data_IF_203499859528
#
_entry.id   IF_203499859528
#
_cell.length_a   1.000
_cell.length_b   1.000
_cell.length_c   1.000
_cell.angle_alpha   90.00
_cell.angle_beta   90.00
_cell.angle_gamma   90.00
#
_symmetry.space_group_name_H-M   'P 1'
#
loop_
_entity.id
_entity.type
_entity.pdbx_description
1 polymer ?
#
# COMPACT_ATOMS: atom_id res chain seq x y z
N UNK A 1 -29.74 6.83 0.83
CA UNK A 1 -29.91 6.45 2.41
C UNK A 1 -29.38 7.04 3.34
N UNK A 2 -28.52 7.88 3.83
CA UNK A 2 -28.08 8.09 5.57
C UNK A 2 -28.44 9.30 6.37
N UNK A 3 -29.65 10.00 4.62
CA UNK A 3 -29.92 11.03 5.47
C UNK A 3 -31.07 11.16 6.34
N UNK A 4 -31.47 9.82 6.99
CA UNK A 4 -32.50 9.69 8.00
C UNK A 4 -32.13 10.12 9.71
N UNK A 5 -33.50 10.59 10.17
CA UNK A 5 -33.03 10.48 11.69
C UNK A 5 -32.21 9.48 12.05
N UNK A 6 -31.15 9.63 12.50
CA UNK A 6 -30.30 8.59 13.09
C UNK A 6 -29.33 7.83 12.43
N UNK A 7 -28.82 8.95 11.02
CA UNK A 7 -27.86 8.19 10.54
C UNK A 7 -26.17 8.13 11.18
N UNK A 8 -25.89 9.45 11.85
CA UNK A 8 -25.08 9.87 12.59
C UNK A 8 -24.92 8.27 14.23
N UNK A 9 -25.76 8.01 13.92
CA UNK A 9 -25.81 6.76 15.36
C UNK A 9 -25.45 5.41 14.27
N UNK A 10 -25.91 5.37 13.31
CA UNK A 10 -25.57 4.27 12.34
C UNK A 10 -24.32 4.33 12.16
N UNK A 11 -23.39 5.59 11.63
CA UNK A 11 -22.01 5.50 11.21
C UNK A 11 -21.27 5.13 12.60
N UNK A 12 -21.33 6.02 13.39
CA UNK A 12 -20.77 5.79 14.93
C UNK A 12 -20.74 3.82 15.58
N UNK A 13 -21.75 3.23 15.11
CA UNK A 13 -21.99 1.58 15.05
C UNK A 13 -20.95 1.10 14.00
N UNK A 14 -20.77 1.63 13.10
CA UNK A 14 -20.17 1.49 12.44
C UNK A 14 -18.43 1.30 12.40
N UNK A 15 -18.37 2.59 13.01
CA UNK A 15 -16.88 2.67 13.27
C UNK A 15 -16.13 1.78 14.77
N UNK A 16 -17.29 2.26 15.86
CA UNK A 16 -16.93 1.40 16.97
C UNK A 16 -17.16 -0.04 16.59
N UNK A 17 -17.40 -0.69 15.32
CA UNK A 17 -17.76 -2.27 14.74
C UNK A 17 -18.45 -2.84 15.89
N UNK A 18 -19.77 -2.02 16.29
CA UNK A 18 -20.87 -2.48 16.32
C UNK A 18 -21.88 -3.35 15.62
N UNK A 19 -21.37 -2.89 14.17
CA UNK A 19 -22.39 -3.27 13.35
C UNK A 19 -21.48 -3.33 12.37
N UNK A 20 -21.38 -4.52 11.40
CA UNK A 20 -21.07 -4.66 10.45
C UNK A 20 -21.94 -4.01 9.04
N UNK A 21 -21.13 -2.85 8.07
CA UNK A 21 -22.06 -2.84 6.98
C UNK A 21 -22.19 -3.78 5.73
N UNK A 22 -23.21 -3.77 5.09
CA UNK A 22 -23.33 -4.52 3.92
C UNK A 22 -22.67 -3.91 2.62
N UNK A 23 -21.97 -5.42 1.85
CA UNK A 23 -21.37 -5.25 0.73
C UNK A 23 -22.17 -3.75 -0.38
N UNK A 24 -23.35 -3.80 -0.22
CA UNK A 24 -23.74 -2.74 -1.28
C UNK A 24 -23.85 -1.04 -0.14
N UNK A 25 -23.72 -1.40 1.30
CA UNK A 25 -23.50 0.02 1.94
C UNK A 25 -21.65 0.61 1.55
N UNK A 26 -20.94 -0.56 1.69
CA UNK A 26 -19.63 -0.14 1.77
C UNK A 26 -18.86 0.16 0.36
N UNK A 27 -19.74 -0.31 -0.50
CA UNK A 27 -19.90 0.34 -2.41
C UNK A 27 -20.31 1.94 -2.47
N UNK A 28 -21.33 2.00 -1.84
CA UNK A 28 -21.75 3.96 -1.84
C UNK A 28 -20.70 4.28 -0.60
N UNK A 29 -20.41 3.89 0.20
CA UNK A 29 -19.54 4.22 0.64
C UNK A 29 -17.97 4.73 0.10
N UNK A 30 -17.15 3.83 -0.72
CA UNK A 30 -16.26 3.85 -1.49
C UNK A 30 -17.01 4.86 -2.59
N UNK A 31 -17.67 4.91 -3.26
CA UNK A 31 -18.14 5.73 -4.56
C UNK A 31 -17.90 6.91 -3.76
N UNK A 32 -18.65 7.48 -2.89
CA UNK A 32 -18.51 8.71 -1.86
C UNK A 32 -17.47 9.50 -1.52
N UNK A 33 -16.45 8.72 -0.94
CA UNK A 33 -15.26 8.87 -0.46
C UNK A 33 -14.15 9.01 -1.71
N UNK A 34 -14.23 8.15 -3.16
CA UNK A 34 -13.46 8.39 -4.04
C UNK A 34 -12.43 7.66 -4.14
N UNK A 35 -12.89 6.06 -3.08
CA UNK A 35 -11.44 5.59 -3.15
C UNK A 35 -11.86 4.21 -3.54
N UNK A 36 -10.73 2.86 -3.66
CA UNK A 36 -10.89 1.78 -4.19
C UNK A 36 -11.85 1.01 -3.17
N UNK A 37 -13.36 0.18 -3.60
CA UNK A 37 -13.85 -0.46 -2.46
C UNK A 37 -13.35 -1.70 -2.09
N UNK A 38 -12.44 -2.12 -2.81
CA UNK A 38 -11.72 -3.33 -1.73
C UNK A 38 -11.02 -2.43 -0.67
N UNK A 39 -10.59 -1.62 -0.17
CA UNK A 39 -10.37 -1.00 0.99
C UNK A 39 -11.39 -1.34 2.14
N UNK A 40 -12.56 -1.47 1.93
CA UNK A 40 -13.40 -2.03 2.57
C UNK A 40 -13.98 -3.72 3.08
N UNK A 41 -13.26 -4.56 2.24
CA UNK A 41 -13.07 -5.77 2.07
C UNK A 41 -12.30 -6.31 2.93
N UNK A 42 -12.64 -7.07 3.97
CA UNK A 42 -11.28 -8.10 4.90
C UNK A 42 -11.33 -9.13 4.47
N UNK A 43 -11.71 -9.67 3.24
CA UNK A 43 -11.99 -11.01 2.87
C UNK A 43 -10.38 -11.75 2.81
N UNK A 44 -10.30 -12.98 2.72
CA UNK A 44 -8.99 -13.26 2.96
C UNK A 44 -7.72 -13.18 2.42
N UNK A 45 -7.03 -12.89 2.15
CA UNK A 45 -5.97 -12.65 0.86
C UNK A 45 -5.90 -13.93 0.31
N UNK A 46 -6.45 -13.26 -1.24
CA UNK A 46 -6.88 -14.39 -2.15
C UNK A 46 -5.63 -14.17 -3.32
N UNK A 47 -5.39 -12.73 -3.33
CA UNK A 47 -4.65 -12.65 -4.60
C UNK A 47 -3.29 -11.45 -4.22
N UNK A 48 -2.39 -10.88 -5.22
CA UNK A 48 -1.62 -10.16 -4.79
C UNK A 48 -1.91 -8.91 -4.30
N UNK A 49 -2.96 -8.52 -4.52
CA UNK A 49 -3.46 -7.11 -4.61
C UNK A 49 -3.92 -6.74 -3.21
N UNK A 50 -4.94 -7.81 -2.78
CA UNK A 50 -4.92 -8.12 -1.18
C UNK A 50 -4.21 -8.00 -0.38
N UNK A 51 -2.90 -8.42 -0.51
CA UNK A 51 -1.68 -8.77 0.26
C UNK A 51 -1.04 -6.81 0.16
N UNK A 52 -1.11 -6.16 -1.06
CA UNK A 52 -0.36 -5.64 -1.14
C UNK A 52 -0.82 -4.39 -0.17
N UNK A 53 -2.18 -4.75 0.03
CA UNK A 53 -3.56 -3.33 0.49
C UNK A 53 -3.30 -4.10 2.22
N UNK A 54 -3.12 -5.16 2.69
CA UNK A 54 -2.45 -5.48 4.00
C UNK A 54 -1.96 -4.31 4.67
N UNK A 55 -0.49 -4.29 3.54
CA UNK A 55 0.88 -3.78 3.86
C UNK A 55 0.59 -2.08 4.38
N UNK A 56 0.00 -2.03 3.28
CA UNK A 56 -0.48 -0.40 2.83
C UNK A 56 -1.22 -0.03 4.19
N UNK A 57 -2.36 -0.78 4.61
CA UNK A 57 -2.85 -0.39 6.09
C UNK A 57 -1.68 -0.58 7.20
N UNK A 58 -0.83 -1.69 7.33
CA UNK A 58 -0.21 -1.74 8.29
C UNK A 58 0.66 -0.20 7.93
N UNK A 59 1.13 0.18 7.29
CA UNK A 59 2.57 1.20 6.99
C UNK A 59 1.38 2.25 7.55
N UNK A 60 0.27 2.99 7.50
CA UNK A 60 -0.36 4.01 7.48
C UNK A 60 -1.17 3.65 9.06
N UNK A 61 -1.35 2.41 9.63
CA UNK A 61 -1.67 2.38 11.48
C UNK A 61 -0.30 2.81 12.13
N UNK A 62 0.86 2.63 11.74
CA UNK A 62 1.95 3.07 11.94
C UNK A 62 2.93 3.09 11.27
N UNK A 63 3.09 4.50 10.51
CA UNK A 63 3.67 5.18 9.52
C UNK A 63 5.34 4.59 10.02
N UNK A 64 5.88 4.49 9.00
CA UNK A 64 6.93 3.69 8.64
C UNK A 64 7.61 2.44 9.45
N UNK A 65 6.73 1.68 10.05
CA UNK A 65 6.88 0.20 10.52
C UNK A 65 7.39 -0.83 9.41
N UNK A 66 6.92 -0.32 8.26
CA UNK A 66 7.64 -1.28 6.78
C UNK A 66 8.14 -0.15 6.08
N UNK A 67 9.85 -1.01 6.26
CA UNK A 67 10.72 -0.17 5.55
C UNK A 67 11.22 -1.18 4.71
N UNK A 68 11.01 -0.46 3.28
CA UNK A 68 11.28 -1.40 1.73
C UNK A 68 12.75 -1.32 1.45
N UNK A 69 13.55 -2.16 1.17
CA UNK A 69 15.24 -1.83 0.91
C UNK A 69 15.44 -2.57 -0.15
N UNK A 70 16.49 -2.00 -1.38
CA UNK A 70 16.43 -3.17 -2.29
C UNK A 70 17.17 -3.95 -2.12
N UNK A 71 17.52 -5.23 -2.79
CA UNK A 71 18.98 -6.31 -2.46
C UNK A 71 18.78 -6.37 -3.89
N UNK A 72 20.65 -6.15 -3.87
CA UNK A 72 21.57 -5.54 -5.24
C UNK A 72 22.17 -7.35 -5.10
N UNK A 73 22.37 -7.65 -6.16
CA UNK A 73 23.09 -9.14 -6.51
C UNK A 73 24.56 -8.18 -6.84
N UNK A 74 25.58 -8.71 -6.35
CA UNK A 74 27.04 -8.34 -7.09
C UNK A 74 27.74 -8.73 -8.27
N UNK A 75 27.55 -8.60 -9.25
CA UNK A 75 27.48 -8.99 -10.81
C UNK A 75 29.29 -9.88 -10.36
N UNK A 76 30.13 -9.21 -9.99
CA UNK A 76 31.67 -9.49 -9.71
C UNK A 76 31.91 -10.60 -9.04
N UNK A 77 30.84 -11.25 -8.22
CA UNK A 77 30.86 -12.24 -7.65
C UNK A 77 30.26 -13.48 -7.92
N UNK A 78 29.57 -13.40 -8.90
CA UNK A 78 28.90 -14.44 -9.28
C UNK A 78 28.85 -15.83 -9.09
N UNK A 79 30.29 -16.53 -8.77
CA UNK A 79 30.77 -17.55 -8.81
C UNK A 79 30.21 -18.46 -7.27
N UNK A 80 30.07 -17.56 -6.50
CA UNK A 80 29.79 -18.31 -5.05
C UNK A 80 28.55 -18.17 -4.40
N UNK A 81 27.51 -17.83 -5.03
CA UNK A 81 25.80 -17.58 -4.96
C UNK A 81 25.47 -16.57 -3.66
N UNK A 82 26.67 -16.21 -2.63
CA UNK A 82 26.55 -15.68 -1.27
C UNK A 82 26.46 -14.36 -1.43
N UNK A 83 25.98 -13.27 -2.68
CA UNK A 83 26.74 -12.01 -2.25
C UNK A 83 25.67 -11.31 -2.58
N UNK A 84 24.80 -10.66 -2.40
CA UNK A 84 23.58 -10.13 -2.12
C UNK A 84 23.64 -8.95 -0.97
N UNK A 85 23.88 -7.75 -1.15
CA UNK A 85 24.22 -7.04 -0.18
C UNK A 85 22.33 -6.02 -0.63
N UNK A 86 21.92 -5.46 0.67
CA UNK A 86 20.91 -4.80 1.01
C UNK A 86 21.51 -3.27 0.85
N UNK A 87 20.64 -2.55 -0.03
CA UNK A 87 21.16 -1.72 -0.27
C UNK A 87 20.11 -0.45 0.39
N UNK A 88 20.38 -0.14 1.61
CA UNK A 88 19.66 1.02 2.60
C UNK A 88 19.68 2.46 2.74
N UNK A 89 19.06 3.15 2.75
CA UNK A 89 18.98 4.31 2.79
C UNK A 89 19.66 4.85 3.98
N UNK A 90 20.60 5.72 3.92
CA UNK A 90 21.94 5.69 5.28
C UNK A 90 20.80 7.08 6.47
N UNK A 91 19.90 7.76 6.00
CA UNK A 91 19.31 8.20 7.01
C UNK A 91 18.18 7.76 7.97
N UNK A 92 18.06 6.48 7.42
CA UNK A 92 17.58 5.70 8.21
C UNK A 92 18.00 5.13 9.03
N UNK A 93 17.04 4.92 10.53
CA UNK A 93 17.97 4.20 11.50
C UNK A 93 17.52 2.67 11.68
N UNK A 94 19.09 2.19 11.94
CA UNK A 94 18.70 1.12 11.59
C UNK A 94 18.23 0.10 12.42
N UNK A 95 17.64 -1.41 12.96
CA UNK A 95 16.91 -1.78 13.89
C UNK A 95 17.95 -2.07 14.80
N UNK A 96 18.08 -2.29 16.09
CA UNK A 96 18.60 -2.52 17.08
C UNK A 96 19.07 -4.28 17.44
N UNK A 97 18.30 -4.99 16.37
CA UNK A 97 17.88 -6.18 16.05
C UNK A 97 18.02 -6.58 14.82
N UNK A 98 19.21 -7.36 14.35
CA UNK A 98 18.95 -7.79 12.86
C UNK A 98 17.56 -8.16 12.23
N UNK A 99 17.24 -7.50 11.11
CA UNK A 99 15.97 -7.71 10.32
C UNK A 99 15.80 -8.52 9.61
N UNK A 100 14.42 -9.15 9.24
CA UNK A 100 14.47 -10.64 8.88
C UNK A 100 14.35 -10.18 7.01
N UNK A 101 15.14 -10.32 6.55
CA UNK A 101 14.95 -10.25 4.68
C UNK A 101 13.93 -11.24 4.04
N UNK A 102 12.93 -10.81 3.27
CA UNK A 102 11.71 -11.84 2.81
C UNK A 102 11.92 -11.26 1.44
N UNK A 103 11.68 -12.08 0.53
CA UNK A 103 11.26 -11.98 -1.03
C UNK A 103 10.33 -12.96 -1.47
N UNK A 104 9.41 -12.81 -2.17
CA UNK A 104 8.46 -13.39 -3.34
C UNK A 104 9.02 -13.80 -4.76
N UNK A 105 8.68 -15.51 -4.84
CA UNK A 105 9.16 -16.00 -6.05
C UNK A 105 7.57 -15.63 -6.57
N UNK A 106 6.43 -14.99 -5.88
CA UNK A 106 5.28 -14.59 -6.99
C UNK A 106 5.92 -13.46 -7.33
N UNK A 107 5.99 -13.55 -8.64
CA UNK A 107 6.63 -11.87 -9.50
C UNK A 107 5.45 -10.72 -9.61
N UNK A 108 4.57 -11.34 -9.37
CA UNK A 108 3.38 -9.82 -8.98
C UNK A 108 3.57 -8.84 -7.99
N UNK A 109 3.48 -10.04 -7.23
CA UNK A 109 4.21 -9.27 -5.40
C UNK A 109 5.55 -8.37 -5.50
N UNK A 110 6.66 -9.22 -6.14
CA UNK A 110 7.58 -8.57 -6.20
C UNK A 110 7.98 -7.05 -6.97
N UNK A 111 6.93 -7.06 -8.12
CA UNK A 111 7.06 -5.67 -9.10
C UNK A 111 6.03 -5.06 -7.99
N UNK A 112 5.15 -5.10 -7.56
CA UNK A 112 4.32 -4.36 -6.74
C UNK A 112 5.07 -3.70 -5.60
N UNK A 113 5.86 -4.53 -4.88
CA UNK A 113 6.35 -4.19 -3.64
C UNK A 113 7.86 -2.92 -4.57
N UNK A 114 8.41 -3.36 -5.29
CA UNK A 114 9.26 -2.54 -6.22
C UNK A 114 8.79 -1.14 -6.57
N UNK A 115 7.62 -1.19 -6.82
CA UNK A 115 6.75 -0.12 -7.23
C UNK A 115 6.43 0.62 -5.80
N UNK A 116 6.20 -0.03 -4.74
CA UNK A 116 6.01 0.93 -3.25
C UNK A 116 7.23 0.93 -2.82
N UNK A 117 8.53 0.75 -3.04
CA UNK A 117 9.66 0.44 -2.47
C UNK A 117 10.12 2.31 -3.30
N UNK A 118 9.82 2.35 -4.72
CA UNK A 118 10.28 3.34 -5.01
C UNK A 118 9.22 5.02 -4.92
N UNK A 119 7.74 4.41 -4.49
CA UNK A 119 6.85 5.45 -3.71
C UNK A 119 7.58 5.70 -2.00
N UNK A 120 7.96 5.33 -1.45
CA UNK A 120 8.93 5.30 0.05
C UNK A 120 9.73 6.17 -0.22
N UNK A 121 10.79 6.17 -2.06
CA UNK A 121 12.01 6.74 -1.17
C UNK A 121 11.62 8.09 -2.76
N UNK A 122 10.62 8.16 -3.20
CA UNK A 122 10.21 9.35 -3.52
C UNK A 122 9.44 10.78 -2.66
N UNK A 123 8.88 9.91 -1.81
CA UNK A 123 7.69 10.68 -0.51
C UNK A 123 9.39 10.88 0.42
N UNK A 124 10.31 10.27 0.67
CA UNK A 124 11.60 10.63 1.40
C UNK A 124 12.51 11.66 1.08
N UNK A 125 12.97 11.63 -0.06
CA UNK A 125 13.67 13.24 -1.00
C UNK A 125 12.13 13.91 -1.60
N UNK A 126 11.26 13.96 -0.97
CA UNK A 126 10.38 15.24 -0.93
C UNK A 126 9.62 14.95 -2.15
N UNK A 127 9.54 14.21 -3.15
CA UNK A 127 9.44 14.74 -4.78
C UNK A 127 7.83 14.04 -5.21
N UNK A 128 7.07 13.54 -3.94
CA UNK A 128 5.75 13.31 -3.79
C UNK A 128 5.38 13.85 -2.10
N UNK A 129 4.00 14.06 -1.75
CA UNK A 129 3.78 14.69 -0.60
C UNK A 129 3.04 13.47 0.63
N UNK A 130 3.18 13.53 1.50
CA UNK A 130 2.48 12.60 2.46
C UNK A 130 0.67 12.28 1.83
N UNK A 131 -0.08 13.50 1.20
CA UNK A 131 -1.31 13.05 1.03
C UNK A 131 -1.26 12.65 -0.76
N UNK A 132 -0.30 12.64 -1.14
CA UNK A 132 -0.42 12.43 -2.75
C UNK A 132 0.58 10.69 -2.37
N UNK A 133 1.02 10.74 -1.90
CA UNK A 133 1.46 9.11 -1.06
C UNK A 133 0.27 8.20 -0.68
N UNK A 134 -0.64 8.59 -0.04
CA UNK A 134 -1.83 8.25 0.45
C UNK A 134 -2.92 7.55 -0.35
N UNK A 135 -2.64 9.31 -0.94
CA UNK A 135 -3.65 8.92 -2.53
C UNK A 135 -3.52 7.95 -3.34
N UNK A 136 -1.81 7.74 -3.38
CA UNK A 136 -1.82 6.05 -4.44
C UNK A 136 -2.28 4.99 -3.86
N UNK A 137 -2.04 5.14 -2.54
CA UNK A 137 -2.50 3.91 -1.86
C UNK A 137 -4.00 3.39 -1.47
N UNK A 138 -4.84 4.25 -1.48
CA UNK A 138 -6.26 4.70 -1.09
C UNK A 138 -6.95 4.04 -2.71
N UNK A 139 -6.18 4.37 -3.67
CA UNK A 139 -7.00 4.10 -5.32
C UNK A 139 -6.30 3.19 -6.04
N UNK A 140 -5.48 2.00 -5.87
CA UNK A 140 -4.26 1.35 -5.75
C UNK A 140 -5.10 -0.02 -6.12
N UNK A 141 -5.23 -0.72 -7.28
CA UNK A 141 -4.00 -0.59 -8.17
C UNK A 141 -4.03 0.31 -9.33
N UNK A 142 -5.00 0.70 -9.26
CA UNK A 142 -5.61 1.86 -10.54
C UNK A 142 -4.62 3.16 -10.62
N UNK A 143 -3.70 3.28 -9.71
CA UNK A 143 -2.61 4.53 -9.45
C UNK A 143 -1.14 3.94 -9.70
N UNK A 144 -1.54 2.53 -10.13
CA UNK A 144 0.10 1.71 -10.32
C UNK A 144 0.67 2.18 -11.69
N UNK A 145 1.99 1.96 -12.04
CA UNK A 145 2.91 3.05 -13.21
C UNK A 145 2.20 2.16 -14.18
N UNK A 146 2.08 1.09 -13.97
CA UNK A 146 1.39 -0.19 -15.52
C UNK A 146 -0.10 0.43 -15.73
N UNK A 147 -0.82 0.90 -15.34
CA UNK A 147 -2.09 1.21 -14.84
C UNK A 147 -2.52 2.84 -16.25
N UNK A 148 -1.03 3.17 -16.24
CA UNK A 148 -1.06 4.28 -17.11
C UNK A 148 -1.68 4.72 -17.98
N UNK A 149 -1.74 3.65 -19.16
CA UNK A 149 -2.17 3.69 -20.47
C UNK A 149 -3.45 2.75 -20.42
N UNK A 150 -4.13 2.82 -18.99
CA UNK A 150 -5.37 1.63 -19.29
C UNK A 150 -6.48 3.08 -19.02
N UNK A 151 -7.70 3.07 -19.25
CA UNK A 151 -8.80 3.68 -19.27
C UNK A 151 -9.37 3.84 -17.70
N UNK A 152 -8.77 2.63 -16.98
CA UNK A 152 -9.50 2.98 -15.36
C UNK A 152 -7.94 3.98 -14.38
N UNK A 153 -6.71 4.22 -15.57
CA UNK A 153 -5.70 5.18 -14.70
C UNK A 153 -6.25 6.22 -13.40
N UNK A 154 -6.26 6.33 -12.21
CA UNK A 154 -6.40 7.77 -11.77
C UNK A 154 -4.80 8.15 -11.57
N UNK A 155 -5.11 9.46 -12.14
CA UNK A 155 -3.43 10.37 -11.87
C UNK A 155 -3.62 10.90 -10.67
N UNK A 156 -2.71 10.09 -9.85
CA UNK A 156 -2.84 10.74 -8.35
C UNK A 156 -1.79 11.87 -7.60
N UNK A 157 -0.66 11.88 -8.72
CA UNK A 157 0.26 13.34 -8.44
C UNK A 157 -0.23 14.45 -8.99
N UNK A 158 -0.38 15.55 -8.02
CA UNK A 158 -0.94 17.23 -8.46
C UNK A 158 0.27 17.59 -9.23
N UNK A 159 0.34 18.24 -10.23
CA UNK A 159 0.93 18.75 -11.29
C UNK A 159 1.33 20.11 -10.52
#
# INVERSE_FOLDING_TARGET
>A
GLEEKGADNRVAQYETNYRVPKKDLLNKIAEVLRVDRQNFYTDAPGCAEDFMRTFFWLDEDSPGSIRLFQLVRNPVKERNGDDTTAKYNDSDEWPVSQPVGMYFQYGLVDEFMQEWLLRQQELHAGQITREEYFEWKLNWPHTCDDSKERKEYIPWKKK
#
